data_IF_835145912398
#
_entry.id   IF_835145912398
#
_cell.length_a   1.000
_cell.length_b   1.000
_cell.length_c   1.000
_cell.angle_alpha   90.00
_cell.angle_beta   90.00
_cell.angle_gamma   90.00
#
_symmetry.space_group_name_H-M   'P 1'
#
loop_
_entity.id
_entity.type
_entity.pdbx_description
1 polymer ?
#
# COMPACT_ATOMS: atom_id res chain seq x y z
N UNK A 1 -7.13 -26.86 18.37
CA UNK A 1 -6.75 -27.06 17.31
C UNK A 1 -6.28 -25.75 16.64
N UNK A 2 -7.40 -25.16 15.95
CA UNK A 2 -7.17 -24.61 15.32
C UNK A 2 -6.29 -23.20 15.72
N UNK A 3 -6.16 -22.70 16.80
CA UNK A 3 -5.10 -21.61 17.33
C UNK A 3 -3.62 -22.05 16.98
N UNK A 4 -3.45 -23.42 17.31
CA UNK A 4 -2.20 -23.82 17.16
C UNK A 4 -1.79 -23.68 15.63
N UNK A 5 -2.81 -24.13 14.52
CA UNK A 5 -2.75 -24.47 13.54
C UNK A 5 -2.46 -22.62 12.52
N UNK A 6 -3.05 -21.21 13.44
CA UNK A 6 -3.10 -20.29 13.03
C UNK A 6 -1.62 -19.90 13.68
N UNK A 7 -0.94 -20.43 14.85
CA UNK A 7 0.38 -19.47 14.80
C UNK A 7 1.54 -20.18 14.19
N UNK A 8 0.96 -21.31 13.96
CA UNK A 8 1.97 -22.02 12.93
C UNK A 8 2.05 -21.91 11.55
N UNK A 9 0.81 -20.83 10.61
CA UNK A 9 0.61 -20.20 9.52
C UNK A 9 1.01 -19.13 9.62
N UNK A 10 1.38 -18.11 10.88
CA UNK A 10 1.81 -16.72 11.26
C UNK A 10 3.53 -17.08 11.39
N UNK A 11 3.98 -17.85 12.02
CA UNK A 11 5.14 -18.15 12.15
C UNK A 11 5.79 -18.37 10.99
N UNK A 12 5.15 -19.31 9.76
CA UNK A 12 5.67 -19.54 8.52
C UNK A 12 6.24 -17.91 7.78
N UNK A 13 5.11 -17.38 7.77
CA UNK A 13 5.06 -15.81 7.15
C UNK A 13 5.59 -15.49 7.75
N UNK A 14 6.33 -14.97 8.82
CA UNK A 14 7.15 -13.91 9.76
C UNK A 14 8.63 -14.65 9.67
N UNK A 15 8.62 -15.66 9.49
CA UNK A 15 10.01 -16.08 9.00
C UNK A 15 10.41 -15.82 7.38
N UNK A 16 9.44 -16.57 6.45
CA UNK A 16 9.26 -15.86 5.03
C UNK A 16 9.68 -14.20 4.99
N UNK A 17 8.74 -12.89 5.64
CA UNK A 17 9.07 -12.18 5.75
C UNK A 17 10.31 -11.56 6.25
N UNK A 18 11.19 -11.75 7.39
CA UNK A 18 12.53 -11.77 7.63
C UNK A 18 13.28 -12.57 6.08
N UNK A 19 13.10 -13.17 5.68
CA UNK A 19 14.16 -13.69 5.08
C UNK A 19 13.77 -12.94 3.37
N UNK A 20 12.88 -12.49 3.00
CA UNK A 20 13.20 -11.74 2.22
C UNK A 20 13.78 -10.36 2.15
N UNK A 21 13.60 -9.74 3.47
CA UNK A 21 14.28 -8.33 4.03
C UNK A 21 15.97 -8.98 3.61
N UNK A 22 16.17 -9.93 4.19
CA UNK A 22 17.51 -10.24 4.73
C UNK A 22 18.13 -10.77 3.69
N UNK A 23 17.81 -11.36 2.86
CA UNK A 23 18.31 -12.51 1.44
C UNK A 23 17.80 -11.81 0.18
N UNK A 24 16.29 -11.40 -0.04
CA UNK A 24 15.86 -10.81 -1.12
C UNK A 24 15.16 -11.96 -1.28
N UNK A 25 13.66 -11.71 -2.09
CA UNK A 25 12.77 -12.81 -2.59
C UNK A 25 13.38 -13.76 -3.77
N UNK A 26 14.26 -13.68 -4.96
CA UNK A 26 14.91 -15.08 -5.77
C UNK A 26 15.26 -15.94 -4.88
N UNK A 27 16.44 -15.25 -3.88
CA UNK A 27 16.72 -15.63 -3.18
C UNK A 27 16.44 -16.94 -2.07
N UNK A 28 15.12 -16.73 -1.64
CA UNK A 28 14.19 -17.36 -0.65
C UNK A 28 13.49 -18.51 -1.14
N UNK A 29 13.60 -19.89 -0.82
CA UNK A 29 12.87 -20.91 -1.26
C UNK A 29 11.81 -21.34 -0.11
N UNK A 30 10.94 -21.88 -0.30
CA UNK A 30 9.64 -22.81 0.36
C UNK A 30 10.29 -23.84 1.46
N UNK A 31 11.85 -24.52 0.97
CA UNK A 31 12.65 -25.16 1.49
C UNK A 31 13.24 -24.34 2.58
N UNK A 32 14.27 -23.47 2.16
CA UNK A 32 14.28 -22.38 3.51
C UNK A 32 13.82 -21.98 4.39
N UNK A 33 12.66 -22.02 3.75
CA UNK A 33 11.53 -21.47 5.15
C UNK A 33 11.29 -22.52 6.27
N UNK A 34 10.71 -23.49 4.98
CA UNK A 34 10.41 -24.33 6.11
C UNK A 34 11.38 -24.69 7.08
N UNK A 35 12.78 -24.97 6.80
CA UNK A 35 13.81 -25.16 7.32
C UNK A 35 14.32 -24.03 8.56
N UNK A 36 14.16 -22.72 8.46
CA UNK A 36 14.07 -22.06 8.87
C UNK A 36 13.06 -21.74 10.47
N UNK A 37 12.20 -22.62 10.20
CA UNK A 37 11.07 -22.06 10.67
C UNK A 37 10.13 -23.23 11.53
N UNK A 38 11.74 -24.49 11.60
CA UNK A 38 11.35 -25.90 12.56
C UNK A 38 10.56 -26.54 12.07
N UNK A 39 9.57 -26.63 10.47
CA UNK A 39 8.90 -27.26 10.02
C UNK A 39 9.10 -28.64 8.67
N UNK A 40 8.51 -29.14 8.72
CA UNK A 40 8.44 -29.61 7.43
C UNK A 40 8.43 -29.18 6.17
N UNK A 41 8.88 -29.30 5.06
CA UNK A 41 8.73 -28.61 3.70
C UNK A 41 6.68 -28.61 3.30
N UNK A 42 7.04 -30.26 3.53
CA UNK A 42 5.20 -30.54 3.15
C UNK A 42 4.10 -29.64 3.71
N UNK A 43 4.65 -29.69 5.21
CA UNK A 43 3.45 -28.49 6.33
C UNK A 43 3.91 -27.21 5.79
N UNK A 44 4.74 -26.29 5.28
CA UNK A 44 4.81 -24.93 4.99
C UNK A 44 4.29 -25.07 3.33
N UNK A 45 3.84 -26.10 2.99
CA UNK A 45 3.27 -26.15 1.41
C UNK A 45 1.88 -26.27 1.87
N UNK A 46 1.30 -27.13 3.15
CA UNK A 46 -0.03 -27.04 3.50
C UNK A 46 -0.51 -25.74 4.08
N UNK A 47 0.49 -24.64 4.36
CA UNK A 47 -0.11 -23.42 4.80
C UNK A 47 -0.24 -22.42 3.78
N UNK A 48 0.73 -22.38 2.61
CA UNK A 48 1.42 -21.35 1.76
C UNK A 48 1.55 -21.99 0.33
N UNK A 49 0.82 -22.03 -0.78
CA UNK A 49 1.17 -23.54 -1.83
C UNK A 49 2.28 -22.73 -2.76
N UNK A 50 2.62 -21.55 -2.62
CA UNK A 50 4.02 -20.79 -3.12
C UNK A 50 4.17 -19.61 -2.23
N UNK A 51 5.46 -18.65 -2.73
CA UNK A 51 6.17 -18.02 -2.54
C UNK A 51 4.91 -16.29 -2.47
N UNK A 52 4.10 -16.86 -3.76
CA UNK A 52 3.16 -15.69 -3.91
C UNK A 52 2.30 -15.34 -2.70
N UNK A 53 1.93 -16.81 -2.29
CA UNK A 53 0.55 -16.49 -1.03
C UNK A 53 1.74 -15.81 0.38
N UNK A 54 2.77 -15.84 0.09
CA UNK A 54 3.30 -15.23 1.78
C UNK A 54 3.66 -13.76 0.73
N UNK A 55 3.69 -13.27 0.00
CA UNK A 55 3.37 -12.18 -0.54
C UNK A 55 2.52 -11.51 -0.42
N UNK A 56 0.80 -12.34 -0.46
CA UNK A 56 0.04 -12.01 -0.24
C UNK A 56 -0.46 -11.46 0.77
N UNK A 57 0.29 -12.43 2.24
CA UNK A 57 0.27 -12.11 3.49
C UNK A 57 1.23 -10.88 3.91
N UNK A 58 2.32 -10.56 2.96
CA UNK A 58 2.93 -9.67 3.25
C UNK A 58 2.41 -7.89 3.34
N UNK A 59 1.20 -8.55 2.19
CA UNK A 59 0.86 -7.17 1.34
C UNK A 59 0.03 -6.84 2.71
N UNK A 60 -0.90 -7.71 2.61
CA UNK A 60 -2.19 -7.40 4.19
C UNK A 60 -1.45 -7.10 5.38
N UNK A 61 -0.32 -7.46 6.01
CA UNK A 61 0.64 -6.89 6.93
C UNK A 61 1.22 -6.06 6.82
N UNK A 62 1.23 -5.45 5.63
CA UNK A 62 2.12 -3.66 5.34
C UNK A 62 1.01 -2.93 5.57
N UNK A 63 -0.15 -3.47 5.16
CA UNK A 63 -1.45 -2.23 4.88
C UNK A 63 -2.25 -1.98 6.89
N UNK A 64 -1.86 -3.34 7.16
CA UNK A 64 -2.63 -3.45 8.45
C UNK A 64 -1.30 -2.33 9.35
N UNK A 65 -0.25 -2.43 9.44
CA UNK A 65 0.80 -1.83 9.95
C UNK A 65 0.86 -0.50 9.33
N UNK A 66 -0.30 0.12 8.01
CA UNK A 66 0.56 1.02 7.32
C UNK A 66 -1.24 1.90 8.03
N UNK A 67 -2.09 1.11 8.13
CA UNK A 67 -2.97 1.56 9.08
C UNK A 67 -2.98 2.02 10.21
N UNK A 68 -2.18 1.69 11.25
CA UNK A 68 -2.02 1.49 12.40
C UNK A 68 -1.06 3.05 12.75
N UNK A 69 0.04 2.76 12.00
CA UNK A 69 0.77 4.10 11.91
C UNK A 69 0.27 5.39 11.24
N UNK A 70 -0.89 5.19 10.47
CA UNK A 70 -1.74 6.69 9.66
C UNK A 70 -2.39 7.13 10.82
N UNK A 71 -3.31 6.07 11.77
CA UNK A 71 -3.89 6.40 12.65
C UNK A 71 -3.69 7.24 13.43
N UNK A 72 -2.01 6.93 14.06
CA UNK A 72 -1.41 7.86 15.13
C UNK A 72 -1.44 9.23 14.84
N UNK A 73 -0.33 8.88 13.37
CA UNK A 73 -0.09 10.13 12.94
C UNK A 73 -0.75 10.93 12.04
N UNK A 74 -2.21 10.76 12.33
CA UNK A 74 -3.51 11.94 11.92
C UNK A 74 -4.06 12.12 12.55
N UNK A 75 -3.34 12.06 14.69
CA UNK A 75 -4.31 12.70 15.70
C UNK A 75 -3.83 13.93 15.74
N UNK A 76 -4.99 15.03 16.18
CA UNK A 76 -5.07 16.23 16.04
C UNK A 76 -5.09 17.20 14.34
N UNK A 77 -4.75 16.68 13.44
CA UNK A 77 -4.18 16.61 12.15
C UNK A 77 -6.00 17.03 11.44
N UNK A 78 -6.04 18.35 11.12
CA UNK A 78 -7.12 19.14 10.65
C UNK A 78 -7.37 18.70 8.61
N UNK A 79 -6.33 19.43 8.85
CA UNK A 79 -6.42 20.17 6.99
C UNK A 79 -6.08 18.50 6.62
N UNK A 80 -6.71 18.74 5.48
CA UNK A 80 -6.46 17.83 4.39
C UNK A 80 -5.15 17.01 3.55
N UNK A 81 -4.27 18.70 3.38
CA UNK A 81 -2.84 18.17 3.13
C UNK A 81 -2.09 17.84 4.00
N UNK A 82 -1.76 18.31 5.15
CA UNK A 82 -1.45 17.35 6.62
C UNK A 82 -1.95 16.05 6.83
N UNK A 83 -2.64 15.93 6.54
CA UNK A 83 -3.36 14.62 7.18
C UNK A 83 -2.95 13.28 6.05
N UNK A 84 -2.91 13.83 4.62
CA UNK A 84 -2.27 13.08 3.23
C UNK A 84 -0.79 12.94 3.54
N UNK A 85 -0.27 14.34 3.67
CA UNK A 85 1.24 14.19 4.35
C UNK A 85 1.44 12.90 5.48
N UNK A 86 1.38 13.08 6.17
CA UNK A 86 1.07 11.90 7.33
C UNK A 86 0.77 10.66 6.99
N UNK A 87 -0.13 10.20 6.15
CA UNK A 87 -0.84 9.11 5.81
C UNK A 87 0.39 8.29 4.75
N UNK A 88 0.90 9.76 3.89
CA UNK A 88 2.07 9.17 3.04
C UNK A 88 3.07 8.64 3.74
N UNK A 89 3.79 9.68 4.33
CA UNK A 89 5.05 9.16 5.39
C UNK A 89 4.88 7.99 5.91
N UNK A 90 3.75 7.98 6.62
CA UNK A 90 3.33 6.59 7.22
C UNK A 90 3.71 5.01 6.48
N UNK A 91 3.10 5.65 5.58
CA UNK A 91 3.18 4.47 4.46
C UNK A 91 5.03 3.96 3.80
N UNK A 92 5.58 5.03 3.66
CA UNK A 92 7.29 5.02 3.99
C UNK A 92 7.78 4.48 4.54
N UNK A 93 7.39 4.86 5.85
CA UNK A 93 7.60 4.68 6.99
C UNK A 93 7.92 2.65 7.28
N UNK A 94 6.36 2.43 6.59
CA UNK A 94 6.10 0.95 6.86
C UNK A 94 6.99 0.02 5.46
N UNK A 95 7.25 0.61 4.50
CA UNK A 95 7.99 0.18 3.69
C UNK A 95 9.43 -0.16 3.73
N UNK A 96 9.89 0.78 4.12
CA UNK A 96 11.33 0.95 4.19
C UNK A 96 12.14 -0.22 4.77
N UNK A 97 11.88 -1.06 5.37
CA UNK A 97 12.57 -2.30 5.91
C UNK A 97 12.41 -3.32 4.68
N UNK A 98 11.98 -2.98 3.62
CA UNK A 98 11.30 -3.72 2.41
C UNK A 98 12.02 -3.40 1.20
N UNK A 99 12.96 -2.13 0.86
CA UNK A 99 12.96 -1.20 0.12
C UNK A 99 13.85 -2.47 -0.94
N UNK A 100 14.81 -3.00 -0.45
CA UNK A 100 15.59 -4.40 -1.24
C UNK A 100 14.93 -5.06 -2.09
N UNK A 101 13.58 -5.65 -1.29
CA UNK A 101 12.64 -6.70 -2.01
C UNK A 101 11.51 -5.72 -3.21
N UNK A 102 11.39 -4.32 -2.61
CA UNK A 102 10.69 -3.38 -3.54
C UNK A 102 10.88 -3.96 -5.22
N UNK A 103 11.92 -3.95 -5.76
CA UNK A 103 11.81 -4.08 -7.03
C UNK A 103 11.56 -5.54 -7.47
N UNK A 104 11.84 -6.52 -6.51
CA UNK A 104 11.19 -7.75 -6.87
C UNK A 104 9.75 -8.17 -7.13
N UNK A 105 9.40 -7.56 -5.66
CA UNK A 105 8.01 -7.47 -5.51
C UNK A 105 7.40 -6.53 -7.07
N UNK A 106 7.41 -5.47 -7.41
CA UNK A 106 6.91 -4.80 -8.39
C UNK A 106 6.82 -5.63 -9.72
N UNK A 107 8.28 -6.33 -10.02
CA UNK A 107 8.64 -7.30 -11.01
C UNK A 107 7.70 -7.98 -11.53
N UNK A 108 6.98 -8.89 -10.16
CA UNK A 108 6.30 -9.76 -10.18
C UNK A 108 5.07 -9.30 -9.87
N UNK A 109 4.64 -8.06 -9.32
CA UNK A 109 2.77 -7.79 -9.24
C UNK A 109 2.62 -6.71 -10.32
N UNK A 110 3.64 -6.73 -10.90
CA UNK A 110 3.31 -6.02 -12.97
C UNK A 110 2.33 -6.97 -13.55
N UNK A 111 2.77 -7.93 -13.79
CA UNK A 111 2.27 -9.10 -14.61
C UNK A 111 0.84 -9.37 -14.31
N UNK A 112 -0.42 -9.26 -15.46
CA UNK A 112 -1.50 -8.76 -15.28
C UNK A 112 -2.06 -10.09 -14.60
N UNK A 113 -1.12 -11.22 -15.00
CA UNK A 113 -1.88 -12.66 -14.58
C UNK A 113 -1.15 -13.36 -13.16
N UNK A 114 -0.63 -12.27 -12.34
CA UNK A 114 0.39 -12.19 -11.21
C UNK A 114 -1.06 -12.09 -9.67
N UNK A 115 -0.91 -13.56 -9.16
CA UNK A 115 -2.06 -12.94 -8.10
C UNK A 115 -1.88 -11.99 -7.14
N UNK A 116 -0.48 -11.70 -6.81
CA UNK A 116 0.07 -10.26 -6.33
C UNK A 116 -0.63 -9.23 -6.67
N UNK A 117 -1.00 -8.99 -8.08
CA UNK A 117 -1.31 -7.47 -8.71
C UNK A 117 -2.33 -7.40 -8.13
N UNK A 118 -1.65 -5.87 -7.93
CA UNK A 118 -3.27 -5.32 -6.33
C UNK A 118 -4.32 -4.75 -7.04
N UNK A 119 -4.75 -5.19 -8.41
CA UNK A 119 -6.08 -5.11 -8.93
C UNK A 119 -6.74 -6.71 -9.34
N UNK A 120 -5.84 -7.64 -9.10
CA UNK A 120 -6.12 -9.24 -8.55
C UNK A 120 -7.52 -8.60 -7.99
N UNK A 121 -8.69 -10.09 -7.65
CA UNK A 121 -9.05 -10.61 -6.94
C UNK A 121 -8.56 -10.86 -5.36
N UNK A 122 -7.33 -11.59 -5.55
CA UNK A 122 -6.70 -12.34 -4.50
C UNK A 122 -5.94 -10.84 -3.49
N UNK A 123 -6.23 -9.87 -4.44
CA UNK A 123 -5.76 -8.47 -3.61
C UNK A 123 -6.48 -7.54 -2.88
N UNK A 124 -8.00 -8.32 -2.99
CA UNK A 124 -9.27 -7.35 -2.45
C UNK A 124 -9.32 -6.63 -1.04
N UNK A 125 -8.36 -7.99 -0.64
CA UNK A 125 -8.54 -7.18 1.04
C UNK A 125 -7.61 -6.91 1.05
N UNK A 126 -6.16 -6.38 0.71
CA UNK A 126 -5.15 -5.72 1.27
C UNK A 126 -5.47 -3.94 0.30
N UNK A 127 -6.22 -4.23 -0.93
CA UNK A 127 -7.03 -3.07 -2.01
C UNK A 127 -7.48 -2.23 -0.46
N UNK A 128 -8.66 -3.20 -0.05
CA UNK A 128 -9.45 -2.27 0.96
C UNK A 128 -9.09 -1.94 1.90
N UNK A 129 -8.28 -2.44 2.16
CA UNK A 129 -7.65 -1.78 3.81
C UNK A 129 -6.83 -0.35 3.39
N UNK A 130 -6.12 -0.76 2.30
CA UNK A 130 -5.23 0.67 1.56
C UNK A 130 -6.33 1.73 1.34
N UNK A 131 -7.52 1.37 0.62
CA UNK A 131 -8.42 2.24 0.51
C UNK A 131 -8.86 3.26 1.71
N UNK A 132 -9.38 2.28 2.55
CA UNK A 132 -9.40 2.52 3.97
C UNK A 132 -9.06 3.83 4.59
N UNK A 133 -7.35 3.66 4.66
CA UNK A 133 -6.22 4.63 4.78
C UNK A 133 -6.76 5.85 4.15
N UNK A 134 -7.04 5.95 3.11
CA UNK A 134 -6.93 7.10 2.50
C UNK A 134 -8.48 7.92 2.96
N UNK A 135 -9.59 7.22 2.99
CA UNK A 135 -11.13 7.51 3.82
C UNK A 135 -10.71 7.96 4.53
N UNK A 136 -9.99 7.20 5.56
CA UNK A 136 -9.55 8.03 7.15
C UNK A 136 -9.02 9.54 6.81
N UNK A 137 -8.22 9.61 6.34
CA UNK A 137 -7.41 11.05 6.28
C UNK A 137 -8.41 12.37 4.82
N UNK A 138 -9.02 11.44 4.49
CA UNK A 138 -10.28 12.10 3.39
C UNK A 138 -10.96 12.89 4.36
N UNK A 139 -11.82 11.65 4.74
CA UNK A 139 -13.12 11.86 6.32
C UNK A 139 -12.65 12.98 7.10
N UNK A 140 -12.04 12.87 7.69
CA UNK A 140 -11.22 13.49 9.02
C UNK A 140 -10.73 15.06 8.70
N UNK A 141 -11.13 15.35 7.68
CA UNK A 141 -10.66 16.69 7.38
C UNK A 141 -11.23 17.65 7.35
N UNK A 142 -11.20 18.96 7.81
CA UNK A 142 -11.51 20.04 7.92
C UNK A 142 -10.85 21.15 7.48
N UNK A 143 -11.38 22.15 6.48
CA UNK A 143 -12.77 21.95 5.93
C UNK A 143 -12.45 20.84 5.63
N UNK A 144 -13.63 20.16 4.93
CA UNK A 144 -14.23 18.97 4.52
C UNK A 144 -13.62 18.96 2.67
N UNK A 145 -13.19 18.04 2.22
CA UNK A 145 -13.20 17.84 0.65
C UNK A 145 -14.58 17.89 0.22
N UNK A 146 -14.32 18.51 -1.63
CA UNK A 146 -15.66 18.95 -1.84
C UNK A 146 -16.13 17.64 -2.66
N UNK A 147 -17.93 17.95 -1.64
CA UNK A 147 -18.93 16.77 -1.87
C UNK A 147 -18.48 16.03 -3.28
N UNK A 148 -18.41 16.36 -4.36
CA UNK A 148 -18.38 15.58 -5.56
C UNK A 148 -17.55 14.54 -5.81
N UNK A 149 -16.23 15.11 -4.97
CA UNK A 149 -15.28 14.68 -5.11
C UNK A 149 -14.76 13.48 -3.75
N UNK A 150 -15.46 13.60 -2.92
CA UNK A 150 -15.40 12.78 -1.57
C UNK A 150 -15.73 11.16 -1.93
N UNK A 151 -16.36 11.27 -2.59
CA UNK A 151 -16.24 8.93 -2.97
C UNK A 151 -15.16 8.81 -3.55
N UNK A 152 -14.73 9.07 -4.34
CA UNK A 152 -13.71 8.79 -5.42
C UNK A 152 -12.48 9.45 -5.05
N UNK A 153 -12.13 10.49 -4.58
CA UNK A 153 -11.39 10.88 -3.52
C UNK A 153 -9.86 9.75 -3.11
N UNK A 154 -10.39 8.71 -2.16
CA UNK A 154 -9.70 7.75 -1.62
C UNK A 154 -8.96 6.88 -3.22
N UNK A 155 -9.69 6.35 -3.97
CA UNK A 155 -9.30 6.11 -4.31
C UNK A 155 -8.19 6.39 -5.91
N UNK A 156 -8.13 7.43 -5.97
CA UNK A 156 -7.47 8.58 -6.86
C UNK A 156 -5.82 8.33 -6.49
N UNK A 157 -6.22 9.05 -4.84
CA UNK A 157 -5.40 9.42 -3.67
C UNK A 157 -4.48 7.83 -3.63
N UNK A 158 -4.98 6.26 -3.19
CA UNK A 158 -4.34 4.85 -3.56
C UNK A 158 -3.67 4.93 -4.84
N UNK A 159 -4.43 5.40 -5.82
CA UNK A 159 -3.73 5.52 -7.35
C UNK A 159 -2.41 6.05 -7.70
N UNK A 160 -2.39 7.32 -6.47
CA UNK A 160 -1.02 8.26 -6.89
C UNK A 160 -0.50 7.83 -5.80
N UNK A 161 -0.36 6.74 -4.86
CA UNK A 161 0.40 6.13 -3.87
C UNK A 161 1.31 5.14 -4.29
N UNK A 162 0.37 4.22 -5.26
CA UNK A 162 0.94 3.36 -6.24
C UNK A 162 2.10 4.40 -7.15
N UNK A 163 2.04 4.92 -7.33
CA UNK A 163 3.27 5.95 -8.43
C UNK A 163 4.11 6.42 -7.58
N UNK A 164 4.04 6.88 -6.17
CA UNK A 164 4.94 7.18 -5.62
C UNK A 164 5.43 6.09 -4.73
N UNK A 165 5.09 4.63 -4.52
CA UNK A 165 5.90 3.05 -4.19
C UNK A 165 6.47 2.77 -5.68
N UNK A 166 5.56 3.18 -6.61
CA UNK A 166 6.92 2.76 -7.82
C UNK A 166 8.11 3.81 -7.90
N UNK A 167 8.36 4.58 -8.13
CA UNK A 167 8.80 5.63 -7.71
C UNK A 167 10.04 5.54 -6.40
N UNK A 168 9.54 5.15 -5.67
CA UNK A 168 10.02 4.70 -3.76
C UNK A 168 10.78 3.31 -4.60
N UNK A 169 10.71 2.71 -5.16
CA UNK A 169 11.44 1.30 -5.42
C UNK A 169 12.54 1.28 -6.31
N UNK A 170 12.88 2.32 -6.81
CA UNK A 170 14.03 2.82 -7.82
C UNK A 170 14.34 3.98 -6.97
N UNK A 171 13.83 4.32 -5.88
CA UNK A 171 15.02 5.56 -5.38
C UNK A 171 15.99 4.84 -4.49
N UNK A 172 17.00 5.11 -4.96
CA UNK A 172 18.53 4.82 -4.56
C UNK A 172 19.28 5.70 -3.52
N UNK A 173 18.37 6.96 -3.37
CA UNK A 173 18.84 7.98 -2.53
C UNK A 173 19.08 7.92 -0.78
N UNK A 174 19.79 7.87 -0.09
CA UNK A 174 19.72 7.35 1.24
C UNK A 174 18.94 8.03 2.22
N UNK A 175 18.32 6.67 2.67
CA UNK A 175 16.66 7.09 3.59
C UNK A 175 15.45 7.30 2.43
N UNK A 176 15.76 7.16 0.75
CA UNK A 176 14.94 7.38 -0.18
C UNK A 176 13.80 8.57 -0.13
N UNK A 177 15.17 9.58 0.29
CA UNK A 177 14.74 11.10 0.23
C UNK A 177 14.45 11.45 -0.78
N UNK A 178 14.45 11.50 -2.08
CA UNK A 178 14.13 12.10 -3.33
C UNK A 178 12.38 11.53 -3.11
N UNK A 179 11.98 10.48 -2.68
CA UNK A 179 10.20 10.16 -2.42
C UNK A 179 9.59 10.91 -1.56
N UNK A 180 10.28 11.09 -0.44
CA UNK A 180 9.78 11.70 0.95
C UNK A 180 10.07 13.54 0.16
N UNK A 181 10.68 13.72 -0.84
CA UNK A 181 10.63 15.01 -1.33
C UNK A 181 9.16 14.86 -2.58
N UNK A 182 9.27 13.98 -3.06
CA UNK A 182 8.12 13.85 -3.83
C UNK A 182 6.49 14.00 -3.46
N UNK A 183 6.54 13.42 -2.31
CA UNK A 183 5.60 13.36 -1.47
C UNK A 183 5.48 14.94 -1.00
N UNK A 184 6.05 15.36 -0.53
CA UNK A 184 6.08 16.69 0.26
C UNK A 184 6.07 17.99 -0.72
N UNK A 185 6.57 17.47 -2.53
CA UNK A 185 5.58 18.73 -3.07
C UNK A 185 4.29 18.28 -3.72
N UNK A 186 4.34 17.12 -4.01
CA UNK A 186 3.21 16.48 -4.55
C UNK A 186 2.06 17.35 -3.96
N UNK A 187 1.62 16.62 -2.57
CA UNK A 187 0.59 16.88 -1.17
C UNK A 187 0.11 18.18 -1.42
N UNK A 188 0.94 19.63 -1.24
CA UNK A 188 -0.11 21.11 -1.94
C UNK A 188 0.05 21.29 -2.70
N UNK A 189 0.47 20.52 -4.19
CA UNK A 189 -0.01 20.72 -5.17
C UNK A 189 -1.50 19.86 -5.13
N UNK A 190 -2.04 18.86 -4.86
CA UNK A 190 -2.81 18.03 -4.59
C UNK A 190 -4.28 18.96 -3.63
N UNK A 191 -3.91 19.42 -2.93
CA UNK A 191 -4.60 20.30 -1.95
C UNK A 191 -4.93 21.23 -2.80
N UNK A 192 -4.02 22.40 -3.34
CA UNK A 192 -4.60 23.30 -4.01
C UNK A 192 -5.71 23.31 -5.24
N UNK A 193 -5.09 21.85 -6.39
CA UNK A 193 -6.00 21.66 -6.82
C UNK A 193 -7.66 21.13 -6.33
N UNK A 194 -7.51 20.48 -5.15
CA UNK A 194 -8.83 20.64 -4.35
C UNK A 194 -9.61 21.71 -4.34
N UNK A 195 -9.36 22.90 -3.65
CA UNK A 195 -9.44 24.03 -3.83
C UNK A 195 -10.06 24.27 -4.76
N UNK A 196 -9.63 24.94 -5.81
CA UNK A 196 -9.52 25.28 -7.19
C UNK A 196 -11.18 24.46 -7.67
N UNK A 197 -11.05 23.36 -7.25
CA UNK A 197 -12.85 22.34 -7.42
C UNK A 197 -13.61 23.05 -6.95
N UNK A 198 -13.76 23.85 -6.15
CA UNK A 198 -14.43 24.90 -5.84
C UNK A 198 -15.35 26.67 -7.02
N UNK A 199 -14.22 26.18 -7.77
CA UNK A 199 -14.02 27.48 -8.85
C UNK A 199 -15.05 27.15 -10.52
N UNK A 200 -16.36 27.96 -10.78
CA UNK A 200 -17.28 27.42 -11.98
C UNK A 200 -15.86 27.69 -12.98
N UNK A 201 -16.28 26.41 -13.55
CA UNK A 201 -15.57 26.29 -15.05
C UNK A 201 -14.15 24.79 -14.71
N UNK A 202 -13.09 24.66 -13.52
CA UNK A 202 -13.01 23.81 -13.19
C UNK A 202 -13.47 22.87 -12.84
N UNK A 203 -15.09 22.77 -12.57
CA UNK A 203 -15.63 21.58 -12.11
C UNK A 203 -15.58 20.59 -13.29
N UNK A 204 -16.07 21.21 -15.05
CA UNK A 204 -15.69 20.83 -15.49
C UNK A 204 -14.74 19.40 -16.29
N UNK A 205 -13.40 20.02 -15.92
CA UNK A 205 -12.11 19.34 -15.89
C UNK A 205 -12.22 18.42 -15.04
N UNK A 206 -12.53 18.41 -13.49
CA UNK A 206 -12.94 17.49 -12.66
C UNK A 206 -14.44 16.41 -13.19
N UNK A 207 -15.19 16.69 -13.35
CA UNK A 207 -16.00 15.84 -13.57
C UNK A 207 -15.84 14.93 -15.13
N UNK A 208 -14.36 15.05 -15.67
CA UNK A 208 -14.30 14.48 -16.84
C UNK A 208 -13.36 14.18 -16.17
N UNK A 209 -12.48 14.41 -15.61
CA UNK A 209 -11.78 12.95 -14.48
C UNK A 209 -12.10 12.18 -13.99
N UNK A 210 -13.37 12.30 -13.01
CA UNK A 210 -14.16 11.67 -12.09
C UNK A 210 -14.83 10.74 -13.00
N UNK A 211 -15.56 11.13 -14.18
CA UNK A 211 -16.31 10.13 -15.49
C UNK A 211 -15.45 9.31 -15.78
N UNK A 212 -14.16 9.84 -16.40
CA UNK A 212 -12.86 8.83 -17.30
C UNK A 212 -12.82 7.56 -15.67
N UNK A 213 -12.38 7.95 -14.79
CA UNK A 213 -11.88 7.24 -13.68
C UNK A 213 -13.31 6.39 -13.29
N UNK A 214 -13.97 6.59 -12.96
CA UNK A 214 -15.80 5.33 -13.45
C UNK A 214 -15.78 4.64 -14.47
N UNK A 215 -15.45 5.17 -15.72
CA UNK A 215 -15.32 4.45 -16.95
C UNK A 215 -14.75 3.07 -16.82
N UNK A 216 -13.25 3.00 -16.36
CA UNK A 216 -12.25 2.43 -16.16
C UNK A 216 -12.48 0.95 -15.17
N UNK A 217 -13.28 1.66 -14.26
CA UNK A 217 -13.62 0.35 -12.81
C UNK A 217 -14.61 -0.67 -13.41
N UNK A 218 -15.29 -0.38 -14.95
CA UNK A 218 -16.70 -1.52 -14.71
C UNK A 218 -15.96 -2.40 -16.42
#
# INVERSE_FOLDING_TARGET
MAAKSEQTRQHLADVALRMFREIGFEKTTMRAIAAEAGVSVGNAYYYFASKDDLVQELYVQVQAEHAAKADEALEGLKDLGSRLRATLHAGLDVMAPYHRFGADFVATAIRPTSPVNPFAGESTAAREASLGIFRAAVEGSSPPAPKKLRADLPELLWLGYMGIALFWVYDTSEGQRRTRKLVDGAVPLIARGLLLAKIPGVNKVLDDVLSLSRSIRN
#
